data_IF_534994806185
#
_entry.id   IF_534994806185
#
_cell.length_a   1.000
_cell.length_b   1.000
_cell.length_c   1.000
_cell.angle_alpha   90.00
_cell.angle_beta   90.00
_cell.angle_gamma   90.00
#
_symmetry.space_group_name_H-M   'P 1'
#
loop_
_entity.id
_entity.type
_entity.pdbx_description
1 polymer ?
#
# COMPACT_ATOMS: atom_id res chain seq x y z
N UNK A 1 -12.53 -14.91 -18.50
CA UNK A 1 -12.79 -15.65 -16.55
C UNK A 1 -13.60 -14.39 -16.37
N UNK A 2 -14.98 -15.14 -15.40
CA UNK A 2 -15.89 -14.70 -14.65
C UNK A 2 -15.36 -15.25 -13.53
N UNK A 3 -14.61 -14.04 -12.73
CA UNK A 3 -14.26 -14.11 -11.15
C UNK A 3 -15.56 -12.94 -10.74
N UNK A 4 -15.94 -13.56 -9.65
CA UNK A 4 -16.55 -12.66 -8.32
C UNK A 4 -15.98 -12.28 -6.79
N UNK A 5 -15.80 -11.08 -6.38
CA UNK A 5 -14.71 -10.65 -5.02
C UNK A 5 -16.07 -10.22 -4.47
N UNK A 6 -15.79 -10.41 -3.15
CA UNK A 6 -16.66 -10.07 -2.25
C UNK A 6 -15.47 -9.23 -1.37
N UNK A 7 -15.84 -7.84 -1.09
CA UNK A 7 -14.64 -7.02 -0.44
C UNK A 7 -14.74 -6.65 0.90
N UNK A 8 -14.81 -6.86 2.54
CA UNK A 8 -15.03 -5.88 3.61
C UNK A 8 -13.78 -5.33 3.68
N UNK A 9 -13.97 -3.58 4.39
CA UNK A 9 -12.76 -2.86 4.70
C UNK A 9 -13.38 -1.95 5.80
N UNK A 10 -12.23 -2.43 7.24
CA UNK A 10 -12.39 -1.19 8.27
C UNK A 10 -11.33 -0.73 8.83
N UNK A 11 -11.53 0.89 8.75
CA UNK A 11 -10.68 1.33 8.70
C UNK A 11 -10.74 2.37 10.20
N UNK A 12 -9.80 2.98 11.18
CA UNK A 12 -9.74 4.04 11.64
C UNK A 12 -8.97 5.22 11.92
N UNK A 13 -8.85 6.36 12.04
CA UNK A 13 -8.28 7.10 12.05
C UNK A 13 -8.23 7.95 12.79
N UNK A 14 -6.77 8.03 14.01
CA UNK A 14 -6.39 8.68 15.71
C UNK A 14 -5.23 9.85 15.27
N UNK A 15 -6.11 10.93 15.47
CA UNK A 15 -5.38 12.13 15.70
C UNK A 15 -4.85 11.95 17.02
N UNK A 16 -3.22 11.72 17.13
CA UNK A 16 -2.77 11.77 18.29
C UNK A 16 -2.25 13.10 18.91
N UNK A 17 -1.66 13.95 18.09
CA UNK A 17 -2.05 15.18 18.34
C UNK A 17 -1.52 16.08 16.69
N UNK A 18 -1.48 17.50 16.91
CA UNK A 18 -1.45 18.34 15.36
C UNK A 18 -0.66 17.89 14.64
N UNK A 19 0.62 17.21 14.91
CA UNK A 19 1.66 16.80 14.44
C UNK A 19 1.56 15.37 13.14
N UNK A 20 0.98 14.13 14.29
CA UNK A 20 0.80 12.99 14.13
C UNK A 20 -1.14 12.80 13.94
N UNK A 21 -0.50 11.98 12.56
CA UNK A 21 -2.26 11.11 12.63
C UNK A 21 -1.66 9.70 12.75
N UNK A 22 -2.79 8.81 12.91
CA UNK A 22 -2.36 7.05 12.62
C UNK A 22 -3.54 6.98 11.83
N UNK A 23 -3.75 5.93 11.03
CA UNK A 23 -4.32 5.03 10.84
C UNK A 23 -4.29 3.21 10.50
N UNK A 24 -5.15 3.13 11.26
CA UNK A 24 -5.37 1.75 10.86
C UNK A 24 -6.79 0.91 10.35
N UNK A 25 -6.00 0.37 9.16
CA UNK A 25 -7.05 -0.73 8.62
C UNK A 25 -6.87 -2.25 9.07
N UNK A 26 -8.28 -2.77 8.30
CA UNK A 26 -8.67 -4.47 8.22
C UNK A 26 -9.54 -4.38 7.56
N UNK A 27 -9.40 -5.71 6.18
CA UNK A 27 -9.79 -5.76 5.34
C UNK A 27 -9.78 -7.56 5.35
N UNK A 28 -11.18 -8.05 5.10
CA UNK A 28 -11.38 -9.33 4.46
C UNK A 28 -11.39 -9.51 2.85
N UNK A 29 -11.30 -10.34 2.22
CA UNK A 29 -11.85 -10.15 0.42
C UNK A 29 -11.82 -11.66 0.48
N UNK A 30 -12.88 -11.74 -0.70
CA UNK A 30 -13.21 -13.79 -1.28
C UNK A 30 -13.27 -13.36 -2.49
N UNK A 31 -11.96 -13.76 -3.36
CA UNK A 31 -12.36 -14.00 -4.72
C UNK A 31 -12.77 -15.74 -4.89
N UNK A 32 -14.10 -15.70 -5.55
CA UNK A 32 -14.50 -16.87 -6.22
C UNK A 32 -14.28 -16.90 -7.79
N UNK A 33 -13.24 -17.76 -8.30
CA UNK A 33 -13.09 -18.12 -9.84
C UNK A 33 -13.73 -19.63 -10.08
N UNK A 34 -14.38 -19.68 -10.77
CA UNK A 34 -15.07 -20.77 -11.57
C UNK A 34 -13.89 -21.59 -11.98
N UNK A 35 -13.30 -21.01 -12.91
CA UNK A 35 -12.09 -21.82 -13.62
C UNK A 35 -10.67 -21.84 -13.63
N UNK A 36 -10.76 -20.93 -12.96
CA UNK A 36 -8.90 -20.16 -12.48
C UNK A 36 -8.44 -20.09 -10.86
N UNK A 37 -7.96 -21.42 -10.44
CA UNK A 37 -7.63 -21.56 -9.41
C UNK A 37 -6.34 -20.57 -9.18
N UNK A 38 -5.63 -19.79 -9.53
CA UNK A 38 -5.34 -18.99 -9.11
C UNK A 38 -6.09 -17.62 -8.85
N UNK A 39 -7.04 -17.50 -9.26
CA UNK A 39 -7.76 -16.25 -8.65
C UNK A 39 -8.48 -16.40 -8.06
N UNK A 40 -8.87 -17.68 -7.25
CA UNK A 40 -9.78 -18.22 -6.06
C UNK A 40 -9.38 -18.14 -4.88
N UNK A 41 -9.54 -17.50 -3.93
CA UNK A 41 -8.56 -17.22 -2.76
C UNK A 41 -9.52 -15.95 -1.49
N UNK A 42 -9.29 -16.46 -0.18
CA UNK A 42 -9.41 -15.29 0.34
C UNK A 42 -8.01 -14.67 0.99
N UNK A 43 -8.15 -13.27 1.53
CA UNK A 43 -7.36 -12.11 1.95
C UNK A 43 -7.93 -11.73 2.97
N UNK A 44 -7.15 -11.72 4.08
CA UNK A 44 -6.95 -10.92 5.01
C UNK A 44 -5.88 -10.09 5.09
N UNK A 45 -6.12 -8.56 5.76
CA UNK A 45 -5.20 -7.57 4.86
C UNK A 45 -5.37 -6.70 6.76
N UNK A 46 -4.35 -6.63 7.02
CA UNK A 46 -3.90 -5.48 8.08
C UNK A 46 -2.73 -4.47 7.79
N UNK A 47 -3.03 -3.10 7.92
CA UNK A 47 -2.61 -2.09 8.14
C UNK A 47 -2.55 -0.98 9.35
N UNK A 48 -1.35 -0.40 9.28
CA UNK A 48 -1.19 0.95 9.54
C UNK A 48 -0.46 1.81 9.05
N UNK A 49 -0.26 3.28 8.87
CA UNK A 49 0.07 4.58 8.42
C UNK A 49 0.45 5.48 9.59
N UNK A 50 1.39 5.96 9.49
CA UNK A 50 2.11 7.28 10.56
C UNK A 50 2.09 8.29 9.97
N UNK A 51 1.63 9.06 9.81
CA UNK A 51 1.90 10.62 9.34
C UNK A 51 2.21 11.87 10.41
N UNK A 52 2.98 12.37 9.57
CA UNK A 52 4.18 13.22 10.41
C UNK A 52 4.13 14.48 9.48
N UNK A 53 2.90 15.84 10.19
CA UNK A 53 3.01 16.92 9.34
C UNK A 53 3.52 18.03 10.18
N UNK A 54 4.98 17.71 9.93
CA UNK A 54 6.04 19.21 10.23
C UNK A 54 6.26 19.67 9.24
N UNK A 55 6.57 21.28 10.27
CA UNK A 55 6.40 22.78 9.52
C UNK A 55 7.21 22.78 7.70
N UNK A 56 8.01 21.80 8.19
CA UNK A 56 8.98 21.68 6.68
C UNK A 56 8.76 20.81 5.99
N UNK A 57 8.27 19.49 6.51
CA UNK A 57 7.45 18.55 5.05
C UNK A 57 7.02 17.72 6.14
N UNK A 58 6.28 17.06 5.08
CA UNK A 58 4.88 15.54 5.26
C UNK A 58 5.83 14.23 4.98
N UNK A 59 5.67 13.42 6.04
CA UNK A 59 6.29 11.99 6.18
C UNK A 59 5.49 11.38 6.66
N UNK A 60 5.24 10.00 5.82
CA UNK A 60 4.05 8.95 6.12
C UNK A 60 5.09 7.62 6.31
N UNK A 61 4.51 6.87 6.87
CA UNK A 61 4.92 5.76 6.86
C UNK A 61 4.28 4.67 6.88
N UNK A 62 4.24 3.39 6.38
CA UNK A 62 3.39 2.13 6.48
C UNK A 62 3.91 1.53 6.18
N UNK A 63 2.59 0.36 7.23
CA UNK A 63 3.24 -1.00 7.32
C UNK A 63 1.84 -2.05 6.81
N UNK A 64 1.89 -2.82 5.84
CA UNK A 64 0.87 -4.08 5.83
C UNK A 64 1.39 -5.08 5.77
N UNK A 65 0.42 -5.67 6.16
CA UNK A 65 0.32 -7.46 6.31
C UNK A 65 -0.69 -7.99 5.01
N UNK A 66 -0.74 -9.04 4.54
CA UNK A 66 -1.94 -9.93 3.43
C UNK A 66 -1.43 -11.37 3.70
N UNK A 67 -2.63 -11.87 4.17
CA UNK A 67 -2.66 -13.26 4.18
C UNK A 67 -3.50 -13.70 3.08
N UNK A 68 -2.90 -14.43 1.68
CA UNK A 68 -4.00 -14.70 0.74
C UNK A 68 -3.91 -16.52 1.07
N UNK A 69 -5.13 -17.17 0.75
CA UNK A 69 -5.04 -18.14 1.53
C UNK A 69 -6.00 -18.71 0.14
N UNK A 70 -5.23 -19.82 -0.49
CA UNK A 70 -5.91 -20.25 -2.42
C UNK A 70 -7.06 -21.56 -1.51
N UNK A 71 -8.10 -21.44 -2.58
CA UNK A 71 -8.79 -22.53 -2.08
C UNK A 71 -8.94 -23.82 -3.15
N UNK A 72 -8.37 -23.76 -3.96
CA UNK A 72 -7.59 -24.73 -4.91
C UNK A 72 -6.10 -24.88 -5.25
N UNK A 73 -5.90 -26.34 -5.08
CA UNK A 73 -3.73 -26.22 -6.07
C UNK A 73 -4.37 -26.03 -7.26
N UNK A 74 -3.22 -24.99 -8.13
CA UNK A 74 -2.97 -24.89 -8.98
C UNK A 74 -2.11 -25.93 -10.04
N UNK A 75 -2.73 -26.69 -10.48
CA UNK A 75 -2.27 -27.73 -11.37
C UNK A 75 -1.30 -27.52 -12.57
N UNK A 76 -0.91 -26.94 -12.56
CA UNK A 76 0.42 -25.66 -13.45
C UNK A 76 1.44 -25.70 -13.07
N UNK A 77 1.26 -25.66 -11.64
CA UNK A 77 2.44 -25.68 -10.92
C UNK A 77 2.70 -26.53 -10.11
N UNK A 78 1.54 -26.79 -8.93
CA UNK A 78 1.52 -28.18 -7.76
C UNK A 78 0.57 -28.55 -7.81
N UNK A 79 0.03 -29.34 -8.03
CA UNK A 79 -1.42 -30.31 -8.15
C UNK A 79 -1.59 -30.82 -6.76
N UNK A 80 -0.65 -30.75 -5.78
CA UNK A 80 -1.06 -31.61 -4.25
C UNK A 80 -1.01 -30.50 -3.25
N UNK A 81 -0.81 -29.41 -3.52
CA UNK A 81 -0.50 -28.13 -2.54
C UNK A 81 -1.24 -26.68 -2.83
N UNK A 82 -2.14 -26.77 -2.00
CA UNK A 82 -2.86 -25.84 -1.96
C UNK A 82 -1.72 -24.47 -1.45
N UNK A 83 -1.78 -23.80 -2.48
CA UNK A 83 -0.99 -22.15 -1.96
C UNK A 83 -1.66 -21.56 -1.29
N UNK A 84 -0.55 -20.57 -0.20
CA UNK A 84 -1.02 -19.79 1.21
C UNK A 84 0.57 -19.19 0.38
N UNK A 85 0.09 -17.30 0.85
CA UNK A 85 1.04 -16.76 0.91
C UNK A 85 0.89 -15.24 2.01
N UNK A 86 1.83 -15.09 2.20
CA UNK A 86 2.24 -13.87 3.24
C UNK A 86 2.62 -12.63 2.58
N UNK A 87 2.33 -11.34 2.50
CA UNK A 87 2.68 -10.38 1.96
C UNK A 87 3.01 -9.42 3.24
N UNK A 88 4.19 -9.13 3.26
CA UNK A 88 4.57 -7.79 3.86
C UNK A 88 5.15 -6.76 3.08
N UNK A 89 4.17 -5.28 3.44
CA UNK A 89 4.82 -4.43 2.58
C UNK A 89 4.90 -2.93 3.73
N UNK A 90 6.26 -1.98 3.51
CA UNK A 90 6.66 -1.16 4.15
C UNK A 90 6.95 -0.83 3.26
N UNK A 91 6.61 1.08 3.42
CA UNK A 91 6.41 2.09 3.04
C UNK A 91 7.02 3.39 3.30
N UNK A 92 7.49 4.32 2.80
CA UNK A 92 8.28 5.48 3.56
C UNK A 92 7.91 6.91 2.78
N UNK A 93 7.15 7.60 2.29
CA UNK A 93 6.97 9.07 1.71
C UNK A 93 7.21 10.07 2.47
N UNK A 94 8.24 10.64 1.56
CA UNK A 94 8.75 12.50 2.36
C UNK A 94 8.05 13.16 0.94
N UNK A 95 7.32 14.50 1.36
CA UNK A 95 6.66 15.59 0.53
C UNK A 95 7.34 16.89 1.59
N UNK A 96 8.01 17.74 0.38
CA UNK A 96 8.10 19.21 0.61
C UNK A 96 7.94 20.06 -0.26
N UNK A 97 7.55 21.21 0.24
CA UNK A 97 7.58 22.14 -0.94
C UNK A 97 8.44 22.70 -1.47
N UNK A 98 8.67 23.14 -2.90
CA UNK A 98 9.82 23.40 -3.37
C UNK A 98 10.16 25.01 -2.91
N UNK A 99 9.11 25.81 -2.71
CA UNK A 99 9.18 27.05 -2.67
C UNK A 99 10.09 27.10 -0.87
N UNK A 100 10.02 26.37 -0.40
CA UNK A 100 11.04 26.10 0.93
C UNK A 100 12.43 25.91 0.29
N UNK A 101 12.78 25.74 -0.65
CA UNK A 101 14.53 26.15 -0.95
C UNK A 101 14.48 26.98 -1.91
N UNK A 102 13.45 27.33 -2.75
CA UNK A 102 13.31 27.69 -3.74
C UNK A 102 12.13 29.39 -3.69
N UNK A 103 12.18 29.90 -2.86
CA UNK A 103 10.66 30.96 -2.74
C UNK A 103 10.62 31.98 -4.09
N UNK A 104 11.82 32.51 -4.47
CA UNK A 104 12.01 32.97 -5.83
C UNK A 104 10.46 31.99 -7.15
N UNK A 105 10.64 31.36 -7.17
CA UNK A 105 10.60 29.72 -8.19
C UNK A 105 9.29 29.70 -7.46
N UNK A 106 8.57 29.55 -6.07
CA UNK A 106 7.73 28.82 -5.74
C UNK A 106 7.06 29.73 -4.72
N UNK A 107 6.74 31.33 -4.48
CA UNK A 107 6.15 31.92 -3.62
C UNK A 107 5.15 31.77 -2.41
N UNK A 108 4.21 30.70 -3.12
CA UNK A 108 3.31 30.38 -2.73
C UNK A 108 3.13 28.50 -2.25
N UNK A 109 4.45 28.09 -2.05
CA UNK A 109 4.45 26.86 -2.10
C UNK A 109 3.59 25.88 -2.42
N UNK A 110 3.28 26.11 -3.59
CA UNK A 110 2.26 24.95 -4.55
C UNK A 110 2.94 24.23 -5.31
N UNK A 111 4.01 23.91 -5.36
CA UNK A 111 5.28 23.15 -6.38
C UNK A 111 5.37 22.15 -5.14
N UNK A 112 5.22 20.69 -4.81
CA UNK A 112 5.86 19.94 -4.35
C UNK A 112 6.75 18.81 -4.95
N UNK A 113 7.80 18.25 -4.44
CA UNK A 113 8.48 16.96 -4.37
C UNK A 113 8.37 15.96 -3.74
N UNK A 114 7.26 14.52 -4.35
CA UNK A 114 7.36 13.52 -3.45
C UNK A 114 8.79 12.39 -3.69
N UNK A 115 9.33 12.22 -2.69
CA UNK A 115 9.87 10.83 -2.62
C UNK A 115 9.71 9.92 -1.86
N UNK A 116 9.18 8.63 -2.66
CA UNK A 116 8.81 7.21 -1.85
C UNK A 116 9.94 5.99 -2.08
N UNK A 117 9.63 5.51 -0.89
CA UNK A 117 10.08 4.05 -1.09
C UNK A 117 9.27 2.93 -0.64
N UNK A 118 9.24 1.97 -1.07
CA UNK A 118 8.65 0.76 -0.72
C UNK A 118 9.17 -0.60 -0.83
N UNK A 119 9.17 -1.42 0.20
CA UNK A 119 9.86 -2.43 -0.07
C UNK A 119 8.40 -3.89 0.20
N UNK A 120 8.90 -4.59 -0.35
CA UNK A 120 7.22 -5.87 -0.15
C UNK A 120 8.22 -7.14 -0.35
N UNK A 121 8.08 -7.84 0.44
CA UNK A 121 8.35 -9.43 0.30
C UNK A 121 7.27 -10.13 0.96
N UNK A 122 7.28 -10.95 -0.38
CA UNK A 122 6.10 -12.53 -0.26
C UNK A 122 6.96 -13.69 -0.25
N UNK A 123 6.22 -14.21 1.18
CA UNK A 123 6.70 -15.49 1.32
C UNK A 123 5.48 -16.53 1.09
N UNK A 124 5.94 -18.29 0.27
CA UNK A 124 4.77 -19.05 0.13
C UNK A 124 5.21 -19.98 0.72
N UNK A 125 4.42 -21.04 0.75
CA UNK A 125 4.36 -22.50 0.78
C UNK A 125 4.49 -23.20 -0.43
N UNK A 126 4.65 -22.23 -1.76
CA UNK A 126 5.70 -22.45 -2.94
C UNK A 126 6.48 -21.96 -3.22
N UNK A 127 7.44 -22.12 -3.06
CA UNK A 127 9.11 -21.54 -3.30
C UNK A 127 9.09 -20.74 -4.12
N UNK A 128 8.33 -21.32 -5.47
CA UNK A 128 8.26 -20.22 -6.88
C UNK A 128 7.62 -18.84 -6.66
N UNK A 129 6.93 -18.69 -5.44
CA UNK A 129 6.19 -17.42 -5.23
C UNK A 129 6.70 -16.31 -4.12
N UNK A 130 7.79 -16.99 -3.90
CA UNK A 130 8.34 -16.40 -2.64
C UNK A 130 9.22 -15.34 -3.66
N UNK A 131 9.32 -13.55 -3.44
CA UNK A 131 9.48 -12.47 -3.64
C UNK A 131 10.04 -11.66 -3.06
N UNK A 132 10.98 -10.98 -3.16
CA UNK A 132 11.26 -9.75 -2.76
C UNK A 132 11.16 -8.46 -3.34
N UNK A 133 10.70 -7.08 -3.63
CA UNK A 133 10.51 -5.73 -4.22
C UNK A 133 11.09 -4.87 -3.70
N UNK A 134 11.89 -4.26 -4.43
CA UNK A 134 12.01 -2.62 -3.63
C UNK A 134 11.60 -1.71 -5.05
N UNK A 135 11.13 -0.51 -4.54
CA UNK A 135 10.60 0.27 -5.83
C UNK A 135 10.56 2.07 -4.55
N UNK A 136 11.40 2.59 -5.68
CA UNK A 136 11.81 3.93 -5.63
C UNK A 136 10.83 4.60 -6.63
N UNK A 137 10.52 5.92 -6.11
CA UNK A 137 9.56 6.69 -6.47
C UNK A 137 9.93 8.48 -6.73
N UNK A 138 10.26 9.09 -7.47
CA UNK A 138 10.29 10.47 -7.38
C UNK A 138 9.41 11.15 -8.34
N UNK A 139 8.64 11.97 -7.69
CA UNK A 139 7.41 13.05 -8.62
C UNK A 139 7.32 14.09 -7.73
N UNK A 140 6.74 15.11 -8.87
CA UNK A 140 6.65 16.45 -8.82
C UNK A 140 5.06 16.88 -8.67
N UNK A 141 4.23 17.16 -7.65
CA UNK A 141 3.14 17.71 -7.78
C UNK A 141 2.72 19.71 -7.95
N UNK A 142 1.58 19.48 -8.14
CA UNK A 142 1.16 21.50 -8.40
C UNK A 142 -0.46 21.04 -7.96
N UNK A 143 -0.02 21.89 -6.38
CA UNK A 143 -1.78 22.63 -6.10
C UNK A 143 -2.31 23.77 -6.58
N UNK A 144 -3.70 23.60 -6.80
CA UNK A 144 -4.37 24.75 -7.83
C UNK A 144 -5.47 25.29 -6.42
N UNK A 145 -5.26 26.23 -5.96
CA UNK A 145 -6.31 26.64 -5.39
C UNK A 145 -7.36 27.45 -6.46
N UNK A 146 -8.46 26.66 -6.39
CA UNK A 146 -9.44 27.55 -7.55
C UNK A 146 -10.61 28.33 -6.67
N UNK A 147 -10.18 28.66 -5.36
CA UNK A 147 -10.86 29.68 -4.82
C UNK A 147 -10.98 31.26 -5.54
N UNK A 148 -11.79 31.59 -6.52
CA UNK A 148 -12.26 32.69 -6.89
C UNK A 148 -12.81 33.22 -6.10
#
# INVERSE_FOLDING_TARGET
TNSITHSFTLGHDFIVNQLITTSIGLGYSDADAKVDAGNDYETYDGSLNINFAFPWAYISVGNALSFNDYKKADSSVNSSIIRSDVTHTFDIMVTKAIGDFFPAIDPNRSLFINASYEKMKSEANIMNYDYIADSFSLSFSKSFNLNN
#
